data_IF_177010125283
#
_entry.id   IF_177010125283
#
_cell.length_a   1.000
_cell.length_b   1.000
_cell.length_c   1.000
_cell.angle_alpha   90.00
_cell.angle_beta   90.00
_cell.angle_gamma   90.00
#
_symmetry.space_group_name_H-M   'P 1'
#
loop_
_entity.id
_entity.type
_entity.pdbx_description
1 polymer ?
#
# COMPACT_ATOMS: atom_id res chain seq x y z
N UNK A 1 2.85 -40.66 -14.94
CA UNK A 1 3.39 -40.11 -14.17
C UNK A 1 2.90 -38.79 -13.96
N UNK A 2 2.64 -38.25 -12.88
CA UNK A 2 2.09 -36.51 -12.66
C UNK A 2 3.59 -35.89 -12.57
N UNK A 3 3.36 -34.79 -13.55
CA UNK A 3 4.40 -33.00 -13.71
C UNK A 3 3.69 -32.84 -14.85
N UNK A 4 3.84 -31.23 -14.12
CA UNK A 4 3.97 -29.92 -14.95
C UNK A 4 4.76 -29.97 -16.25
N UNK A 5 4.22 -29.49 -17.38
CA UNK A 5 5.31 -28.91 -18.26
C UNK A 5 6.05 -27.90 -17.80
N UNK A 6 5.24 -26.96 -17.60
CA UNK A 6 5.80 -25.24 -16.98
C UNK A 6 5.26 -25.07 -15.77
N UNK A 7 6.25 -23.89 -15.10
CA UNK A 7 5.23 -23.21 -13.79
C UNK A 7 4.35 -22.67 -13.58
N UNK A 8 3.91 -22.38 -15.16
CA UNK A 8 2.79 -21.49 -15.03
C UNK A 8 1.93 -22.37 -15.16
N UNK A 9 1.66 -23.57 -15.54
CA UNK A 9 0.55 -24.75 -15.23
C UNK A 9 -0.06 -25.18 -13.62
N UNK A 10 0.91 -24.89 -12.72
CA UNK A 10 0.55 -24.87 -11.52
C UNK A 10 0.16 -23.43 -10.39
N UNK A 11 -0.47 -22.70 -11.34
CA UNK A 11 -0.98 -21.45 -11.23
C UNK A 11 -2.66 -21.83 -10.81
N UNK A 12 -3.24 -21.57 -9.40
CA UNK A 12 -4.14 -22.01 -9.04
C UNK A 12 -3.65 -22.99 -8.11
N UNK A 13 -5.07 -23.85 -7.81
CA UNK A 13 -5.74 -24.93 -6.78
C UNK A 13 -4.57 -24.61 -5.37
N UNK A 14 -4.39 -23.31 -5.26
CA UNK A 14 -3.57 -22.76 -3.32
C UNK A 14 -4.61 -23.25 -2.54
N UNK A 15 -3.86 -23.82 -1.21
CA UNK A 15 -4.63 -24.29 -0.17
C UNK A 15 -5.21 -23.09 0.85
N UNK A 16 -6.38 -24.19 1.38
CA UNK A 16 -7.58 -23.47 2.17
C UNK A 16 -6.68 -23.68 4.06
N UNK A 17 -6.18 -23.07 4.48
CA UNK A 17 -5.49 -23.22 5.93
C UNK A 17 -6.24 -22.59 6.95
N UNK A 18 -6.62 -23.37 8.20
CA UNK A 18 -7.47 -22.57 9.46
C UNK A 18 -6.14 -21.90 10.04
N UNK A 19 -6.86 -20.77 10.23
CA UNK A 19 -6.28 -20.25 11.35
C UNK A 19 -6.95 -20.60 12.40
N UNK A 20 -5.88 -20.66 13.91
CA UNK A 20 -5.62 -21.30 14.64
C UNK A 20 -5.45 -20.48 15.85
N UNK A 21 -4.30 -20.02 16.07
CA UNK A 21 -4.07 -18.97 16.86
C UNK A 21 -4.03 -17.30 17.17
N UNK A 22 -4.62 -17.28 16.31
CA UNK A 22 -5.83 -15.42 15.65
C UNK A 22 -7.02 -15.56 16.15
N UNK A 23 -7.32 -16.48 16.41
CA UNK A 23 -8.86 -16.92 15.79
C UNK A 23 -9.55 -17.54 17.38
N UNK A 24 -8.57 -17.80 18.01
CA UNK A 24 -9.09 -18.11 19.76
C UNK A 24 -9.38 -17.06 20.59
N UNK A 25 -10.69 -18.32 20.75
CA UNK A 25 -12.20 -17.44 21.48
C UNK A 25 -12.60 -17.22 20.91
N UNK A 26 -12.32 -16.70 19.29
CA UNK A 26 -14.32 -16.55 18.46
C UNK A 26 -14.86 -17.68 18.01
N UNK A 27 -15.62 -17.72 17.72
CA UNK A 27 -16.99 -19.10 17.04
C UNK A 27 -16.33 -19.25 15.95
N UNK A 28 -16.43 -18.49 15.17
CA UNK A 28 -16.56 -19.08 13.71
C UNK A 28 -15.30 -20.01 13.38
N UNK A 29 -15.47 -20.80 12.12
CA UNK A 29 -14.25 -21.66 11.50
C UNK A 29 -13.71 -19.95 10.63
N UNK A 30 -12.29 -19.51 10.69
CA UNK A 30 -11.31 -18.89 9.93
C UNK A 30 -10.87 -19.70 9.34
N UNK A 31 -10.81 -19.49 7.86
CA UNK A 31 -9.76 -20.16 6.75
C UNK A 31 -9.13 -18.90 5.67
N UNK A 32 -7.73 -19.46 5.54
CA UNK A 32 -6.94 -18.34 5.12
C UNK A 32 -6.92 -19.00 3.58
N UNK A 33 -6.97 -18.41 2.49
CA UNK A 33 -6.85 -19.02 1.18
C UNK A 33 -5.57 -18.20 0.99
N UNK A 34 -4.28 -19.03 0.84
CA UNK A 34 -3.17 -18.80 0.20
C UNK A 34 -2.40 -18.84 -0.82
N UNK A 35 -3.02 -17.39 -1.04
CA UNK A 35 -2.52 -16.80 -2.79
C UNK A 35 -0.97 -16.81 -2.99
N UNK A 36 -0.19 -16.46 -2.18
CA UNK A 36 1.45 -16.27 -2.23
C UNK A 36 1.72 -17.90 -2.55
N UNK A 37 0.86 -19.01 -2.68
CA UNK A 37 1.68 -20.60 -2.80
C UNK A 37 1.61 -20.46 -4.51
N UNK A 38 0.97 -19.77 -5.02
CA UNK A 38 1.18 -19.58 -6.81
C UNK A 38 2.39 -19.30 -7.19
N UNK A 39 2.73 -19.90 -8.14
CA UNK A 39 4.68 -20.00 -8.63
C UNK A 39 5.42 -18.62 -8.70
N UNK A 40 4.38 -17.52 -9.19
CA UNK A 40 5.17 -16.30 -9.21
C UNK A 40 4.92 -15.41 -7.94
N UNK A 41 4.09 -16.45 -6.73
CA UNK A 41 4.27 -15.39 -5.30
C UNK A 41 2.79 -14.83 -5.22
N UNK A 42 2.01 -15.07 -6.01
CA UNK A 42 0.92 -13.77 -5.92
C UNK A 42 -0.45 -14.65 -6.41
N UNK A 43 -1.95 -13.98 -6.15
CA UNK A 43 -2.81 -14.06 -6.57
C UNK A 43 -2.91 -13.45 -7.98
N UNK A 44 -2.14 -12.67 -8.43
CA UNK A 44 -2.05 -11.56 -9.88
C UNK A 44 -1.69 -12.75 -11.35
N UNK A 45 -1.18 -13.96 -10.40
CA UNK A 45 -0.74 -15.39 -11.54
C UNK A 45 -1.96 -15.88 -12.20
N UNK A 46 -2.97 -15.69 -11.73
CA UNK A 46 -4.44 -15.78 -12.04
C UNK A 46 -4.94 -15.11 -13.02
N UNK A 47 -4.75 -13.75 -12.96
CA UNK A 47 -5.03 -12.75 -13.73
C UNK A 47 -4.33 -12.49 -15.06
N UNK A 48 -3.02 -12.46 -15.20
CA UNK A 48 -2.22 -12.53 -15.77
C UNK A 48 -1.85 -13.81 -16.67
N UNK A 49 -2.36 -14.96 -16.86
CA UNK A 49 -2.15 -16.23 -17.43
C UNK A 49 -4.03 -15.58 -18.01
N UNK A 50 -4.89 -15.71 -17.64
CA UNK A 50 -6.04 -15.78 -18.27
C UNK A 50 -6.45 -14.20 -19.16
N UNK A 51 -5.77 -13.30 -18.59
CA UNK A 51 -5.37 -11.90 -20.04
C UNK A 51 -4.58 -12.61 -20.80
N UNK A 52 -3.47 -12.70 -20.67
CA UNK A 52 -2.87 -13.35 -21.93
C UNK A 52 -3.86 -14.70 -22.43
N UNK A 53 -3.82 -15.53 -22.31
CA UNK A 53 -5.01 -16.60 -22.61
C UNK A 53 -6.11 -15.81 -23.96
N UNK A 54 -6.70 -15.25 -22.77
CA UNK A 54 -7.64 -14.26 -23.56
C UNK A 54 -7.47 -13.39 -25.09
N UNK A 55 -6.47 -12.54 -24.54
CA UNK A 55 -5.68 -11.82 -25.79
C UNK A 55 -4.99 -12.73 -27.08
N UNK A 56 -4.76 -13.65 -26.66
CA UNK A 56 -4.36 -14.73 -28.02
C UNK A 56 -5.29 -15.31 -28.35
N UNK A 57 -6.42 -15.43 -27.94
CA UNK A 57 -7.50 -16.20 -28.47
C UNK A 57 -8.51 -15.08 -29.49
N UNK A 58 -8.50 -13.81 -28.92
CA UNK A 58 -9.15 -12.31 -29.33
C UNK A 58 -8.37 -12.12 -30.56
N UNK A 59 -6.72 -12.24 -30.68
CA UNK A 59 -6.05 -12.22 -31.44
C UNK A 59 -5.07 -10.25 -31.44
N UNK A 60 -5.26 -10.14 -30.32
CA UNK A 60 -5.14 -9.09 -29.68
C UNK A 60 -3.40 -8.98 -29.35
N UNK A 61 -2.94 -10.23 -28.70
CA UNK A 61 -1.61 -9.82 -28.76
C UNK A 61 -1.35 -11.09 -29.93
N UNK A 62 -0.33 -10.89 -30.91
CA UNK A 62 0.27 -12.05 -31.54
C UNK A 62 1.97 -12.75 -31.04
N UNK A 63 1.63 -14.03 -31.70
CA UNK A 63 3.06 -14.49 -31.43
C UNK A 63 3.99 -13.95 -31.37
N UNK A 64 5.17 -13.99 -30.63
CA UNK A 64 6.08 -12.78 -30.43
C UNK A 64 6.02 -11.36 -30.32
N UNK A 65 4.71 -11.07 -29.86
CA UNK A 65 4.82 -9.78 -29.34
C UNK A 65 4.74 -9.01 -27.89
N UNK A 66 4.07 -7.88 -27.84
CA UNK A 66 5.25 -7.49 -26.35
C UNK A 66 4.35 -6.81 -25.70
N UNK A 67 4.23 -7.37 -24.32
CA UNK A 67 3.50 -7.04 -23.55
C UNK A 67 3.86 -5.65 -22.40
N UNK A 68 3.09 -4.49 -22.69
CA UNK A 68 3.63 -3.58 -21.85
C UNK A 68 2.58 -2.88 -20.89
N UNK A 69 2.74 -3.26 -19.52
CA UNK A 69 2.04 -2.64 -18.58
C UNK A 69 2.26 -1.63 -17.47
N UNK A 70 1.57 -0.82 -16.55
CA UNK A 70 2.23 0.04 -15.88
C UNK A 70 2.46 -0.58 -14.21
N UNK A 71 3.42 -1.42 -14.16
CA UNK A 71 3.11 -2.03 -13.17
C UNK A 71 5.06 -2.13 -12.36
N UNK A 72 4.74 -2.58 -10.86
CA UNK A 72 6.46 -3.03 -9.85
C UNK A 72 6.09 -4.01 -9.19
N UNK A 73 4.97 -4.77 -9.24
CA UNK A 73 4.49 -5.72 -8.32
C UNK A 73 4.02 -6.87 -9.23
N UNK A 74 3.13 -7.57 -8.60
CA UNK A 74 2.48 -9.06 -8.54
C UNK A 74 2.04 -9.04 -9.87
N UNK A 75 1.36 -8.67 -10.50
CA UNK A 75 0.75 -8.12 -11.93
C UNK A 75 1.81 -8.63 -12.80
N UNK A 76 3.52 -7.83 -12.66
CA UNK A 76 4.36 -7.83 -13.49
C UNK A 76 4.81 -9.14 -13.18
N UNK A 77 4.94 -9.49 -12.32
CA UNK A 77 5.60 -11.11 -12.10
C UNK A 77 4.84 -12.15 -12.89
N UNK A 78 3.51 -11.86 -12.62
CA UNK A 78 2.80 -13.17 -12.96
C UNK A 78 2.78 -12.78 -14.45
N UNK A 79 2.97 -11.51 -15.34
CA UNK A 79 2.52 -11.16 -16.68
C UNK A 79 4.10 -11.69 -17.16
N UNK A 80 5.29 -11.57 -16.17
CA UNK A 80 6.85 -11.92 -17.10
C UNK A 80 7.17 -13.43 -17.00
N UNK A 81 6.06 -14.25 -16.19
CA UNK A 81 6.10 -15.56 -15.87
C UNK A 81 5.77 -16.46 -16.77
N UNK A 82 4.64 -15.33 -17.20
CA UNK A 82 3.47 -16.30 -18.43
C UNK A 82 3.96 -15.76 -19.67
N UNK A 83 4.47 -14.99 -19.49
CA UNK A 83 5.24 -14.24 -21.04
C UNK A 83 6.25 -15.66 -21.49
N UNK A 84 7.23 -15.46 -20.29
CA UNK A 84 8.34 -16.48 -20.57
C UNK A 84 7.87 -17.45 -21.40
N UNK A 85 7.32 -18.43 -21.01
CA UNK A 85 6.63 -19.52 -21.45
C UNK A 85 5.93 -19.33 -23.08
N UNK A 86 5.23 -18.59 -22.96
CA UNK A 86 4.20 -18.31 -24.44
C UNK A 86 5.41 -17.89 -25.36
N UNK A 87 6.62 -16.95 -25.44
CA UNK A 87 7.27 -16.66 -26.10
C UNK A 87 7.45 -14.96 -26.18
N UNK A 88 6.65 -14.32 -25.21
CA UNK A 88 6.25 -12.55 -25.47
C UNK A 88 7.54 -11.76 -24.84
N UNK A 89 7.47 -10.80 -24.57
CA UNK A 89 8.68 -9.85 -24.47
C UNK A 89 8.07 -9.02 -23.48
N UNK A 90 8.25 -8.67 -22.39
CA UNK A 90 7.83 -7.75 -21.48
C UNK A 90 8.12 -6.27 -21.38
N UNK A 91 7.85 -5.61 -21.40
CA UNK A 91 8.12 -4.13 -20.90
C UNK A 91 7.14 -3.33 -19.49
N UNK A 92 7.52 -3.44 -18.68
CA UNK A 92 7.37 -2.80 -17.59
C UNK A 92 7.51 -1.42 -16.95
N UNK A 93 6.74 -0.47 -17.18
CA UNK A 93 6.83 0.91 -16.31
C UNK A 93 6.91 1.41 -15.25
N UNK A 94 7.29 1.87 -14.25
CA UNK A 94 7.37 2.15 -12.78
C UNK A 94 7.82 3.62 -12.60
N UNK A 95 7.15 4.03 -11.37
CA UNK A 95 8.16 5.42 -10.67
C UNK A 95 9.09 4.57 -9.91
N UNK A 96 9.84 6.26 -10.20
CA UNK A 96 11.42 5.72 -9.08
C UNK A 96 11.15 5.21 -7.77
N UNK A 97 10.07 5.96 -7.30
CA UNK A 97 9.90 5.43 -5.45
C UNK A 97 9.60 3.82 -5.25
N UNK A 98 9.49 3.44 -6.49
CA UNK A 98 9.57 1.91 -6.34
C UNK A 98 10.96 0.78 -6.05
N UNK A 99 11.34 0.31 -5.26
CA UNK A 99 12.56 -0.52 -4.66
C UNK A 99 12.84 -1.14 -5.73
N UNK A 100 14.47 -1.27 -5.92
CA UNK A 100 15.89 -1.40 -6.64
C UNK A 100 15.07 -3.30 -6.46
N UNK A 101 14.79 -4.21 -5.71
CA UNK A 101 14.72 -5.20 -5.25
C UNK A 101 13.44 -6.04 -6.34
N UNK A 102 12.17 -5.25 -6.14
CA UNK A 102 11.08 -5.43 -7.19
C UNK A 102 11.66 -4.83 -8.45
N UNK A 103 12.25 -4.11 -9.11
CA UNK A 103 12.91 -3.85 -10.10
C UNK A 103 13.59 -5.59 -10.54
N UNK A 104 14.75 -5.39 -9.75
CA UNK A 104 15.39 -6.78 -10.14
C UNK A 104 14.46 -7.75 -10.23
N UNK A 105 13.80 -8.35 -9.25
CA UNK A 105 12.69 -9.44 -9.87
C UNK A 105 12.21 -9.65 -10.93
N UNK A 106 11.61 -8.36 -11.77
CA UNK A 106 11.00 -8.35 -12.68
C UNK A 106 12.24 -8.53 -14.04
N UNK A 107 13.57 -8.05 -13.60
CA UNK A 107 14.75 -8.07 -14.81
C UNK A 107 15.25 -9.48 -14.83
N UNK A 108 15.13 -10.25 -13.75
CA UNK A 108 15.74 -11.59 -13.00
C UNK A 108 14.08 -12.22 -14.31
N UNK A 109 13.21 -12.09 -14.28
CA UNK A 109 12.23 -12.99 -15.37
C UNK A 109 11.89 -12.08 -17.15
N UNK A 110 13.18 -11.43 -17.42
CA UNK A 110 13.27 -11.12 -18.44
C UNK A 110 13.16 -10.02 -18.99
N UNK A 111 12.32 -9.11 -18.21
CA UNK A 111 11.51 -8.30 -18.13
C UNK A 111 12.27 -6.62 -18.94
N UNK A 112 12.08 -5.76 -19.54
CA UNK A 112 12.55 -4.63 -19.40
C UNK A 112 11.61 -3.42 -18.56
N UNK A 113 12.50 -3.10 -17.80
CA UNK A 113 12.00 -1.92 -16.50
C UNK A 113 12.33 -0.52 -17.28
N UNK A 114 11.18 -0.11 -17.40
CA UNK A 114 11.03 1.70 -17.58
C UNK A 114 11.08 2.30 -16.34
N UNK A 115 11.85 2.93 -16.03
CA UNK A 115 11.87 4.25 -14.56
C UNK A 115 11.17 5.64 -14.88
N UNK A 116 10.24 5.71 -14.29
CA UNK A 116 9.69 7.24 -14.58
C UNK A 116 9.63 8.18 -13.28
N UNK A 117 9.64 9.25 -13.29
CA UNK A 117 9.55 10.23 -12.19
C UNK A 117 8.41 9.65 -11.76
N UNK A 118 8.49 9.81 -10.12
CA UNK A 118 7.24 10.22 -9.14
C UNK A 118 6.59 10.98 -9.47
N UNK A 119 7.23 12.39 -9.08
CA UNK A 119 7.32 13.80 -9.15
C UNK A 119 6.66 14.52 -10.01
N UNK A 120 5.40 13.87 -11.11
CA UNK A 120 4.90 14.75 -11.95
C UNK A 120 3.42 14.05 -11.83
N UNK A 121 2.73 15.02 -12.16
CA UNK A 121 0.78 14.91 -12.59
C UNK A 121 0.55 13.20 -13.24
N UNK A 122 -0.37 12.56 -12.99
CA UNK A 122 -0.75 11.60 -13.90
C UNK A 122 -0.68 11.85 -15.71
N UNK A 123 -1.27 13.17 -15.52
CA UNK A 123 -1.40 13.65 -17.32
C UNK A 123 0.00 14.20 -18.24
N UNK A 124 1.06 14.10 -16.98
CA UNK A 124 2.39 14.42 -17.64
C UNK A 124 2.75 13.31 -18.62
N UNK A 125 3.24 13.99 -19.61
CA UNK A 125 4.24 13.15 -20.51
C UNK A 125 5.02 12.21 -20.07
N UNK A 126 5.84 12.46 -18.82
CA UNK A 126 6.69 11.33 -18.33
C UNK A 126 6.13 10.41 -17.66
N UNK A 127 4.59 10.23 -16.59
CA UNK A 127 4.03 9.92 -15.85
C UNK A 127 4.44 8.23 -16.58
N UNK A 128 4.33 7.09 -15.66
CA UNK A 128 4.32 5.54 -16.14
C UNK A 128 3.10 5.47 -16.81
N UNK A 129 2.21 6.02 -16.72
CA UNK A 129 0.92 5.99 -17.21
C UNK A 129 0.99 6.45 -18.66
N UNK A 130 1.25 7.72 -18.57
CA UNK A 130 1.62 7.84 -19.95
C UNK A 130 2.49 7.60 -20.69
N UNK A 131 3.76 7.18 -20.49
CA UNK A 131 5.43 6.64 -20.89
C UNK A 131 4.85 4.76 -21.11
N UNK A 132 3.16 4.32 -20.66
CA UNK A 132 2.85 3.00 -20.63
C UNK A 132 2.15 2.85 -22.06
N UNK A 133 1.14 4.07 -22.55
CA UNK A 133 0.76 4.05 -23.14
C UNK A 133 1.52 4.41 -24.72
N UNK A 134 2.22 5.38 -24.67
CA UNK A 134 3.18 5.89 -25.46
C UNK A 134 3.83 4.50 -26.02
N UNK A 135 4.74 3.70 -25.30
CA UNK A 135 5.04 2.60 -25.30
C UNK A 135 4.17 1.57 -26.74
N UNK A 136 2.90 1.56 -25.94
CA UNK A 136 2.00 0.63 -26.61
C UNK A 136 1.67 1.11 -27.92
N UNK A 137 1.92 2.05 -28.26
CA UNK A 137 1.66 2.97 -29.44
C UNK A 137 2.58 2.65 -30.49
N UNK A 138 4.04 3.20 -29.63
CA UNK A 138 5.13 2.95 -30.68
C UNK A 138 6.15 1.45 -30.54
N UNK A 139 5.84 0.20 -29.55
CA UNK A 139 6.42 -0.57 -29.83
C UNK A 139 5.49 -1.92 -30.59
N UNK A 140 5.35 -2.31 -32.02
CA UNK A 140 4.72 -2.94 -32.87
C UNK A 140 4.77 -4.38 -32.25
N UNK A 141 3.41 -4.61 -32.27
CA UNK A 141 2.97 -6.03 -31.98
C UNK A 141 2.72 -5.89 -30.01
N UNK A 142 2.51 -4.27 -29.70
CA UNK A 142 2.63 -4.23 -27.90
C UNK A 142 0.95 -4.67 -27.78
N UNK A 143 1.02 -5.09 -26.80
CA UNK A 143 -0.51 -4.96 -25.80
C UNK A 143 -0.44 -4.82 -24.72
N UNK A 144 -1.47 -3.88 -24.61
CA UNK A 144 -1.43 -3.91 -22.40
C UNK A 144 -2.27 -4.47 -22.05
N UNK A 145 -2.14 -5.36 -20.95
CA UNK A 145 -3.66 -6.04 -20.32
C UNK A 145 -4.40 -5.30 -19.74
N UNK A 146 -3.86 -3.93 -19.14
CA UNK A 146 -4.88 -2.84 -18.50
C UNK A 146 -5.45 -3.75 -17.61
N UNK A 147 -5.09 -4.36 -16.51
CA UNK A 147 -5.55 -4.85 -15.14
C UNK A 147 -6.81 -4.37 -14.58
N UNK A 148 -6.96 -2.96 -14.42
CA UNK A 148 -7.81 -1.82 -13.99
C UNK A 148 -9.31 -2.12 -14.35
N UNK A 149 -9.26 -2.33 -16.24
CA UNK A 149 -10.17 -2.15 -16.85
C UNK A 149 -10.91 -3.57 -18.59
N UNK A 150 -9.45 -4.37 -17.73
CA UNK A 150 -9.99 -5.79 -18.46
C UNK A 150 -11.26 -6.61 -17.75
N UNK A 151 -12.05 -7.21 -18.62
CA UNK A 151 -12.97 -7.61 -17.74
C UNK A 151 -12.42 -9.50 -17.46
N UNK A 152 -11.21 -10.07 -18.20
CA UNK A 152 -10.51 -11.07 -17.95
C UNK A 152 -10.16 -11.00 -16.40
N UNK A 153 -9.73 -9.83 -15.54
CA UNK A 153 -9.28 -10.00 -14.55
C UNK A 153 -10.41 -10.39 -13.70
N UNK A 154 -11.52 -9.97 -13.20
CA UNK A 154 -12.53 -10.55 -12.39
C UNK A 154 -12.92 -12.14 -13.25
N UNK A 155 -13.21 -12.00 -14.25
CA UNK A 155 -13.32 -13.77 -14.67
C UNK A 155 -11.90 -14.59 -14.65
N UNK A 156 -11.02 -14.30 -14.02
CA UNK A 156 -10.42 -15.32 -13.84
C UNK A 156 -10.62 -15.98 -12.46
N UNK A 157 -11.15 -14.99 -11.61
CA UNK A 157 -11.66 -15.52 -10.52
C UNK A 157 -13.00 -16.02 -10.49
N UNK A 158 -13.91 -15.38 -11.02
CA UNK A 158 -15.21 -16.07 -11.02
C UNK A 158 -14.54 -17.77 -12.08
N UNK A 159 -13.98 -17.87 -12.69
CA UNK A 159 -13.71 -19.05 -13.23
C UNK A 159 -12.55 -20.05 -12.55
N UNK A 160 -11.72 -20.02 -11.63
CA UNK A 160 -11.00 -20.08 -10.51
C UNK A 160 -11.57 -20.19 -9.35
N UNK A 161 -10.92 -19.26 -8.78
CA UNK A 161 -10.63 -18.79 -6.87
C UNK A 161 -12.19 -18.90 -6.61
N UNK A 162 -12.97 -18.82 -7.30
CA UNK A 162 -14.57 -19.24 -6.53
C UNK A 162 -15.00 -20.81 -6.92
N UNK A 163 -15.18 -21.08 -7.42
CA UNK A 163 -14.95 -22.48 -8.12
C UNK A 163 -14.25 -23.48 -6.73
N UNK A 164 -12.85 -23.01 -6.07
CA UNK A 164 -11.59 -23.44 -5.50
C UNK A 164 -12.25 -23.56 -4.43
N UNK A 165 -12.88 -22.75 -3.73
CA UNK A 165 -13.37 -21.77 -2.48
C UNK A 165 -14.79 -22.76 -2.28
N UNK A 166 -15.55 -22.62 -3.33
CA UNK A 166 -16.72 -23.50 -2.68
C UNK A 166 -16.89 -25.14 -3.09
N UNK A 167 -15.79 -25.85 -3.66
CA UNK A 167 -15.43 -27.10 -3.62
C UNK A 167 -14.25 -27.26 -2.14
N UNK A 168 -13.40 -26.46 -2.20
CA UNK A 168 -12.78 -26.87 -0.44
C UNK A 168 -13.46 -26.63 0.91
N UNK A 169 -14.48 -25.48 0.56
CA UNK A 169 -14.95 -25.92 1.75
C UNK A 169 -16.48 -26.53 1.93
N UNK A 170 -16.57 -27.41 0.81
CA UNK A 170 -17.95 -28.36 0.64
C UNK A 170 -19.48 -27.56 0.46
N UNK A 171 -19.01 -26.43 -0.27
CA UNK A 171 -20.30 -25.15 -0.31
C UNK A 171 -20.35 -24.49 1.06
N UNK A 172 -19.95 -24.61 2.40
CA UNK A 172 -20.37 -24.42 3.23
C UNK A 172 -19.88 -22.98 3.53
N UNK A 173 -18.89 -22.39 3.05
CA UNK A 173 -18.75 -21.07 2.84
C UNK A 173 -19.89 -20.81 3.43
N UNK A 174 -19.50 -19.35 4.27
CA UNK A 174 -20.85 -18.18 4.55
C UNK A 174 -20.46 -16.48 4.36
N UNK A 175 -19.35 -16.60 4.43
CA UNK A 175 -18.50 -15.59 4.22
C UNK A 175 -17.22 -15.51 3.80
N UNK A 176 -16.62 -14.54 2.70
CA UNK A 176 -15.80 -14.57 2.01
C UNK A 176 -15.41 -13.15 2.21
N UNK A 177 -14.18 -12.79 2.79
CA UNK A 177 -12.99 -11.67 3.05
C UNK A 177 -12.11 -11.30 1.81
N UNK A 178 -12.03 -10.30 1.46
CA UNK A 178 -10.77 -10.07 0.27
C UNK A 178 -10.50 -8.48 0.43
N UNK A 179 -9.11 -8.17 0.68
CA UNK A 179 -8.50 -6.79 0.16
C UNK A 179 -9.20 -6.66 -1.28
N UNK A 180 -9.50 -5.17 -1.41
CA UNK A 180 -10.13 -4.64 -2.56
C UNK A 180 -8.40 -3.66 -3.05
N UNK A 181 -8.31 -3.96 -4.18
CA UNK A 181 -7.43 -2.81 -4.74
C UNK A 181 -8.20 -2.84 -6.58
N UNK A 182 -8.06 -3.08 -7.44
CA UNK A 182 -8.10 -3.27 -8.78
C UNK A 182 -9.54 -3.84 -9.11
N UNK A 183 -10.43 -4.81 -7.57
CA UNK A 183 -11.55 -5.43 -7.55
C UNK A 183 -12.21 -6.14 -7.70
N UNK A 184 -10.87 -6.38 -9.07
CA UNK A 184 -11.04 -8.02 -9.78
C UNK A 184 -11.53 -9.50 -8.94
N UNK A 185 -10.59 -9.83 -7.97
CA UNK A 185 -10.97 -10.45 -6.93
C UNK A 185 -12.27 -10.98 -5.99
N UNK A 186 -12.31 -9.73 -5.81
CA UNK A 186 -13.48 -9.53 -5.08
C UNK A 186 -14.82 -9.54 -5.86
N UNK A 187 -14.67 -8.63 -6.68
CA UNK A 187 -15.93 -9.10 -8.03
C UNK A 187 -16.20 -10.42 -8.51
N UNK A 188 -15.28 -11.30 -8.96
CA UNK A 188 -14.95 -11.99 -9.46
C UNK A 188 -15.23 -13.61 -8.42
N UNK A 189 -14.60 -14.03 -7.82
CA UNK A 189 -15.02 -14.44 -6.64
C UNK A 189 -16.17 -14.39 -5.68
N UNK A 190 -16.65 -13.33 -5.23
CA UNK A 190 -17.89 -12.66 -5.08
C UNK A 190 -19.19 -13.28 -5.80
N UNK A 191 -19.08 -12.45 -6.79
CA UNK A 191 -20.40 -13.17 -8.02
C UNK A 191 -20.64 -14.95 -8.22
N UNK A 192 -19.53 -15.23 -8.32
CA UNK A 192 -19.40 -16.84 -8.24
C UNK A 192 -19.59 -17.01 -7.15
N UNK A 193 -19.21 -16.79 -6.08
CA UNK A 193 -20.03 -17.59 -4.76
C UNK A 193 -21.60 -17.18 -4.56
N UNK A 194 -21.85 -16.23 -4.69
CA UNK A 194 -23.55 -15.42 -5.15
C UNK A 194 -24.07 -16.36 -5.76
N UNK A 195 -23.69 -16.67 -7.15
CA UNK A 195 -24.79 -16.62 -8.20
C UNK A 195 -24.63 -18.80 -7.39
N UNK A 196 -23.96 -19.21 -6.95
CA UNK A 196 -23.80 -20.58 -6.52
C UNK A 196 -24.31 -20.80 -5.32
N UNK A 197 -24.69 -19.45 -4.14
CA UNK A 197 -25.46 -20.13 -3.05
C UNK A 197 -26.78 -19.41 -3.38
N UNK A 198 -27.24 -19.34 -4.17
CA UNK A 198 -28.54 -18.31 -4.13
C UNK A 198 -28.60 -17.60 -3.76
N UNK A 199 -26.96 -16.48 -3.19
CA UNK A 199 -27.23 -14.77 -2.61
C UNK A 199 -26.66 -15.68 -1.30
N UNK A 200 -26.72 -16.45 -0.48
CA UNK A 200 -26.52 -17.21 0.68
C UNK A 200 -25.27 -16.49 1.37
N UNK A 201 -24.23 -16.14 0.66
CA UNK A 201 -22.89 -16.19 0.79
C UNK A 201 -23.13 -14.36 0.84
N UNK A 202 -22.08 -14.33 1.94
CA UNK A 202 -22.15 -12.71 2.14
C UNK A 202 -20.19 -12.87 2.12
N UNK A 203 -20.50 -11.33 0.88
CA UNK A 203 -19.09 -10.85 0.24
C UNK A 203 -18.65 -9.57 1.23
N UNK A 204 -17.25 -9.61 1.95
CA UNK A 204 -16.86 -8.27 2.92
C UNK A 204 -15.65 -8.25 2.12
N UNK A 205 -15.59 -6.38 1.44
CA UNK A 205 -14.06 -6.47 1.54
C UNK A 205 -13.78 -5.68 2.81
N UNK A 206 -12.39 -5.73 2.53
CA UNK A 206 -10.98 -5.78 3.12
C UNK A 206 -10.61 -3.95 2.78
N UNK A 207 -10.18 -2.64 3.23
CA UNK A 207 -9.80 -1.77 2.38
C UNK A 207 -8.94 -0.67 3.73
N UNK A 208 -8.00 -0.20 2.92
CA UNK A 208 -7.11 0.57 3.71
C UNK A 208 -7.86 2.08 4.36
N UNK A 209 -8.24 2.59 5.04
CA UNK A 209 -8.67 3.61 5.62
C UNK A 209 -8.07 4.63 4.68
N UNK A 210 -8.81 5.42 3.89
CA UNK A 210 -8.91 6.71 3.03
C UNK A 210 -9.17 6.41 1.56
N UNK A 211 -8.88 4.90 1.72
CA UNK A 211 -9.32 4.52 0.00
C UNK A 211 -10.75 4.87 -0.21
N UNK A 212 -11.41 5.15 -1.64
CA UNK A 212 -12.75 5.54 -2.13
C UNK A 212 -13.57 3.81 -1.56
N UNK A 213 -13.37 3.13 -1.72
CA UNK A 213 -14.11 1.78 -1.30
C UNK A 213 -14.94 1.75 0.15
N UNK A 214 -13.99 2.40 1.06
CA UNK A 214 -14.31 2.72 2.66
C UNK A 214 -14.64 4.47 2.44
N UNK A 215 -15.44 5.04 1.69
CA UNK A 215 -15.88 6.67 1.68
C UNK A 215 -14.76 7.06 2.29
N UNK A 216 -13.30 6.81 2.29
CA UNK A 216 -12.55 8.08 1.72
C UNK A 216 -12.13 9.05 0.50
N UNK A 217 -10.98 9.86 0.69
CA UNK A 217 -10.67 10.41 -0.52
C UNK A 217 -9.71 10.06 -1.34
N UNK A 218 -9.15 9.10 -1.25
CA UNK A 218 -8.02 8.09 -1.73
C UNK A 218 -6.63 9.05 -1.59
N UNK A 219 -6.87 9.38 -0.20
CA UNK A 219 -5.46 9.68 0.64
C UNK A 219 -4.58 8.62 0.73
N UNK A 220 -2.95 9.05 1.29
CA UNK A 220 -2.20 7.82 0.84
C UNK A 220 -1.93 7.01 2.32
N UNK A 221 -1.56 6.06 2.22
CA UNK A 221 -1.57 4.83 2.89
C UNK A 221 -0.63 4.04 3.08
N UNK A 222 -0.05 3.56 3.76
CA UNK A 222 1.61 2.29 3.87
C UNK A 222 1.34 1.02 3.46
N UNK A 223 0.27 0.58 3.23
CA UNK A 223 0.17 -1.10 2.90
C UNK A 223 -0.46 -0.99 1.34
N UNK A 224 0.36 -1.69 1.21
CA UNK A 224 0.66 -2.14 -0.34
C UNK A 224 -0.29 -2.95 -1.04
N UNK A 225 -0.71 -2.38 -2.36
CA UNK A 225 -1.20 -3.63 -3.21
C UNK A 225 -2.83 -3.71 -3.19
N UNK A 226 -3.61 -2.50 -2.61
CA UNK A 226 -4.96 -2.60 -1.72
C UNK A 226 -5.17 -1.20 -1.76
N UNK A 227 -6.90 -0.65 -1.84
CA UNK A 227 -7.46 0.21 -1.80
C UNK A 227 -6.89 1.34 -3.14
N UNK A 228 -8.00 2.34 -3.43
CA UNK A 228 -7.89 3.23 -4.94
C UNK A 228 -8.42 4.69 -4.38
N UNK A 229 -7.92 5.57 -5.55
CA UNK A 229 -8.05 6.93 -5.45
C UNK A 229 -9.28 6.87 -6.39
N UNK A 230 -9.34 6.01 -7.54
CA UNK A 230 -10.95 5.65 -8.62
C UNK A 230 -11.45 4.18 -7.98
N UNK A 231 -12.13 4.41 -8.89
CA UNK A 231 -13.26 2.91 -9.45
C UNK A 231 -12.83 2.41 -10.31
N UNK A 232 -11.59 1.79 -10.44
CA UNK A 232 -11.83 0.40 -11.50
C UNK A 232 -13.06 -0.30 -12.12
N UNK A 233 -12.99 -0.42 -13.70
CA UNK A 233 -14.00 -0.55 -14.27
C UNK A 233 -14.58 -2.37 -13.88
N UNK A 234 -13.35 -3.23 -13.00
CA UNK A 234 -12.89 -4.16 -13.00
C UNK A 234 -13.53 -4.72 -11.68
N UNK A 235 -14.10 -3.61 -10.36
CA UNK A 235 -14.99 -3.81 -9.82
C UNK A 235 -16.48 -3.80 -10.05
N UNK A 236 -17.37 -4.28 -9.37
CA UNK A 236 -18.30 -4.42 -9.48
C UNK A 236 -19.43 -4.06 -7.77
N UNK A 237 -19.60 -2.99 -7.93
CA UNK A 237 -20.15 -1.98 -6.83
C UNK A 237 -20.99 -2.72 -6.20
N UNK A 238 -21.97 -3.75 -6.48
CA UNK A 238 -22.86 -4.37 -5.96
C UNK A 238 -22.37 -5.26 -5.39
N UNK A 239 -21.48 -6.02 -5.25
CA UNK A 239 -20.77 -7.20 -4.95
C UNK A 239 -20.33 -7.08 -3.70
N UNK A 240 -19.87 -6.83 -2.98
CA UNK A 240 -19.54 -6.47 -1.88
C UNK A 240 -20.93 -6.41 -0.94
N UNK A 241 -21.37 -7.13 -0.03
CA UNK A 241 -22.14 -6.98 0.86
C UNK A 241 -21.91 -5.48 2.13
N UNK A 242 -20.41 -5.93 2.87
CA UNK A 242 -20.03 -4.51 3.48
C UNK A 242 -18.92 -4.20 3.03
N UNK A 243 -18.05 -3.08 3.65
CA UNK A 243 -16.51 -2.64 3.25
C UNK A 243 -16.17 -2.65 4.66
N UNK A 244 -15.11 -3.24 5.42
CA UNK A 244 -14.38 -2.85 7.08
C UNK A 244 -13.28 -2.37 6.45
N UNK A 245 -13.65 -0.73 7.01
CA UNK A 245 -11.75 -0.10 6.75
C UNK A 245 -10.95 -0.65 7.83
N UNK A 246 -9.98 -0.48 7.35
CA UNK A 246 -8.68 -1.14 8.43
C UNK A 246 -7.69 -0.34 7.89
N UNK A 247 -7.00 0.19 9.32
CA UNK A 247 -5.89 1.23 9.71
C UNK A 247 -4.23 0.69 9.17
N UNK A 248 -3.37 1.11 8.82
CA UNK A 248 -1.65 0.69 8.27
C UNK A 248 -1.82 0.16 9.92
N UNK A 249 -1.59 0.68 11.19
CA UNK A 249 -1.57 0.16 12.27
C UNK A 249 -1.96 -1.11 12.48
N UNK A 250 -2.89 -1.58 12.62
CA UNK A 250 -3.83 -2.91 12.67
C UNK A 250 -3.59 -3.65 11.05
N UNK A 251 -3.35 -3.06 10.19
CA UNK A 251 -2.87 -4.42 9.05
C UNK A 251 -1.35 -4.96 9.69
N UNK A 252 -0.34 -4.25 10.09
CA UNK A 252 0.94 -4.27 10.28
C UNK A 252 0.72 -5.38 11.56
N UNK A 253 0.38 -4.85 12.10
CA UNK A 253 0.13 -5.77 13.47
C UNK A 253 0.03 -7.17 13.44
N UNK A 254 -1.39 -7.42 12.53
CA UNK A 254 -1.80 -8.59 12.03
C UNK A 254 -1.04 -9.17 10.80
N UNK A 255 -0.25 -8.48 9.75
CA UNK A 255 0.82 -9.01 9.31
C UNK A 255 2.02 -9.83 9.88
N UNK A 256 1.97 -9.13 11.12
CA UNK A 256 3.50 -9.63 11.99
C UNK A 256 3.21 -10.77 13.21
N UNK A 257 1.47 -10.97 13.53
CA UNK A 257 1.16 -11.75 14.35
C UNK A 257 1.18 -13.14 13.41
N UNK A 258 0.54 -12.79 12.11
CA UNK A 258 0.30 -14.02 10.96
C UNK A 258 1.61 -14.84 10.81
N UNK A 259 2.59 -13.71 11.04
CA UNK A 259 3.87 -14.88 10.82
C UNK A 259 4.36 -15.63 12.08
N UNK A 260 4.56 -14.55 13.26
CA UNK A 260 4.46 -15.42 14.38
C UNK A 260 4.09 -16.10 15.22
N UNK A 261 2.49 -16.31 15.17
CA UNK A 261 1.11 -17.17 15.83
C UNK A 261 0.91 -18.04 14.52
N UNK A 262 0.47 -17.74 13.63
CA UNK A 262 0.40 -19.35 12.48
C UNK A 262 1.39 -19.89 11.53
N UNK A 263 2.36 -18.75 11.63
CA UNK A 263 3.77 -19.42 10.50
C UNK A 263 3.86 -19.04 9.02
N UNK A 264 2.58 -17.91 8.86
CA UNK A 264 2.27 -17.47 7.73
C UNK A 264 2.73 -16.43 7.37
N UNK A 265 4.19 -15.88 7.02
CA UNK A 265 4.67 -15.10 6.26
C UNK A 265 4.14 -14.38 4.78
N UNK A 266 3.31 -13.35 4.85
CA UNK A 266 2.69 -12.55 3.82
C UNK A 266 3.11 -11.16 4.21
N UNK A 267 1.98 -10.63 2.78
CA UNK A 267 2.45 -9.55 2.95
C UNK A 267 1.50 -8.20 4.29
N UNK A 268 1.34 -6.78 3.70
CA UNK A 268 1.00 -6.26 4.49
C UNK A 268 -0.81 -6.12 3.98
N UNK A 269 -1.12 -5.96 3.10
CA UNK A 269 -2.61 -6.29 2.60
C UNK A 269 -3.04 -7.73 3.26
N UNK A 270 -2.45 -8.86 3.14
CA UNK A 270 -2.78 -10.21 3.66
C UNK A 270 -3.23 -9.79 5.40
N UNK A 271 -2.67 -9.00 5.88
CA UNK A 271 -2.67 -8.38 7.26
C UNK A 271 -3.62 -7.87 7.56
N UNK A 272 -4.23 -6.69 6.92
CA UNK A 272 -5.12 -5.98 6.74
C UNK A 272 -7.00 -7.10 5.91
N UNK A 273 -6.44 -7.69 5.41
CA UNK A 273 -7.60 -8.60 5.19
C UNK A 273 -8.08 -9.48 6.34
N UNK A 274 -6.93 -10.19 7.12
CA UNK A 274 -7.16 -10.97 8.18
C UNK A 274 -7.77 -10.31 9.39
N UNK A 275 -7.41 -8.77 9.80
CA UNK A 275 -8.05 -7.57 10.56
C UNK A 275 -9.63 -7.58 10.53
N UNK A 276 -9.73 -7.42 9.17
CA UNK A 276 -11.00 -7.49 8.67
C UNK A 276 -12.11 -8.87 9.23
N UNK A 277 -11.51 -9.38 8.53
CA UNK A 277 -12.05 -10.79 9.32
C UNK A 277 -12.57 -11.18 10.52
N UNK A 278 -11.43 -10.55 11.46
CA UNK A 278 -11.43 -11.06 13.20
C UNK A 278 -12.20 -9.96 13.30
N UNK A 279 -12.77 -8.97 13.30
CA UNK A 279 -13.47 -8.17 12.84
C UNK A 279 -15.05 -8.57 12.61
N UNK A 280 -15.14 -9.17 11.45
CA UNK A 280 -16.35 -9.43 11.18
C UNK A 280 -16.48 -10.76 12.18
N UNK A 281 -15.51 -11.97 12.29
CA UNK A 281 -15.57 -12.87 13.28
C UNK A 281 -16.46 -12.71 14.40
N UNK A 282 -16.09 -11.79 15.38
CA UNK A 282 -16.67 -11.42 16.43
C UNK A 282 -17.73 -11.47 16.94
N UNK A 283 -18.88 -11.05 15.71
CA UNK A 283 -20.41 -10.47 15.39
C UNK A 283 -20.98 -12.41 15.05
N UNK A 284 -20.24 -12.96 14.59
CA UNK A 284 -20.82 -14.54 14.54
C UNK A 284 -20.56 -15.48 14.76
N UNK A 285 -21.42 -16.66 15.05
CA UNK A 285 -21.49 -17.96 15.50
C UNK A 285 -20.92 -19.46 14.98
N UNK A 286 -20.92 -20.31 15.97
CA UNK A 286 -20.18 -21.54 15.41
C UNK A 286 -20.42 -22.19 14.13
N UNK A 287 -21.94 -22.00 13.75
CA UNK A 287 -22.27 -22.73 12.20
C UNK A 287 -21.54 -21.56 11.19
N UNK A 288 -21.23 -20.26 11.25
CA UNK A 288 -20.46 -19.30 10.46
C UNK A 288 -18.73 -19.85 9.85
N UNK A 289 -18.98 -19.78 8.52
CA UNK A 289 -17.49 -20.26 7.92
C UNK A 289 -17.08 -19.14 6.83
N UNK A 290 -15.97 -18.35 7.87
CA UNK A 290 -14.96 -17.35 6.73
C UNK A 290 -14.02 -17.82 6.18
N UNK A 291 -13.97 -16.98 4.82
CA UNK A 291 -12.66 -17.39 4.21
C UNK A 291 -12.27 -15.94 4.37
N UNK A 292 -10.85 -16.15 4.41
CA UNK A 292 -10.37 -15.09 3.74
C UNK A 292 -8.99 -14.70 3.10
N UNK A 293 -9.22 -14.22 1.67
CA UNK A 293 -8.02 -13.86 0.93
C UNK A 293 -6.90 -13.92 1.10
N UNK A 294 -5.71 -14.48 1.12
CA UNK A 294 -4.14 -13.62 1.26
C UNK A 294 -3.25 -13.57 0.23
N UNK A 295 -3.37 -12.10 -0.50
CA UNK A 295 -2.89 -12.32 -2.19
C UNK A 295 -1.60 -12.61 -2.24
N UNK A 296 -0.54 -12.48 -1.17
CA UNK A 296 1.05 -12.57 -1.31
C UNK A 296 1.48 -12.93 -0.46
N UNK A 297 3.01 -12.88 -0.33
CA UNK A 297 4.12 -13.60 0.45
C UNK A 297 4.77 -12.41 0.92
N UNK A 298 5.30 -12.21 2.28
CA UNK A 298 5.91 -11.34 3.15
C UNK A 298 7.35 -11.14 2.50
N UNK A 299 7.83 -11.84 1.70
CA UNK A 299 9.74 -11.30 1.34
C UNK A 299 9.82 -10.33 0.48
N UNK A 300 8.90 -9.73 -0.41
CA UNK A 300 8.93 -8.40 -0.88
C UNK A 300 8.41 -7.17 -0.06
N UNK A 301 8.56 -7.39 1.46
CA UNK A 301 8.43 -6.74 2.58
C UNK A 301 9.48 -6.58 3.91
N UNK A 302 10.32 -7.57 3.80
CA UNK A 302 11.30 -7.95 4.55
C UNK A 302 11.72 -6.48 5.14
N UNK A 303 12.35 -5.64 4.31
CA UNK A 303 12.98 -4.47 4.92
C UNK A 303 11.61 -2.93 5.12
N UNK A 304 10.12 -3.36 5.19
CA UNK A 304 9.73 -3.01 5.92
C UNK A 304 8.85 -3.12 6.75
N UNK A 305 7.23 -3.67 6.78
CA UNK A 305 6.81 -4.42 8.27
C UNK A 305 7.32 -5.69 8.95
N UNK A 306 8.20 -6.20 8.27
CA UNK A 306 8.72 -7.53 8.91
C UNK A 306 11.03 -6.63 9.62
N UNK A 307 10.95 -5.20 9.21
CA UNK A 307 11.98 -4.65 9.51
C UNK A 307 11.45 -3.83 10.96
N UNK A 308 11.74 -3.62 12.26
CA UNK A 308 11.41 -3.44 13.66
C UNK A 308 11.89 -1.80 14.01
N UNK A 309 12.93 -1.54 12.92
CA UNK A 309 13.46 0.45 12.46
C UNK A 309 12.16 0.98 11.68
N UNK A 310 11.99 -0.46 10.60
CA UNK A 310 11.05 1.07 9.86
C UNK A 310 9.27 0.67 10.65
N UNK A 311 8.94 -0.33 11.00
CA UNK A 311 7.93 0.00 12.00
C UNK A 311 7.83 0.88 13.04
N UNK A 312 8.94 0.93 13.89
CA UNK A 312 9.33 2.33 14.71
C UNK A 312 9.34 3.45 14.69
N UNK A 313 9.83 3.60 13.38
CA UNK A 313 9.81 5.21 12.83
C UNK A 313 8.98 5.73 12.37
N UNK A 314 7.73 4.72 11.68
CA UNK A 314 6.32 5.21 12.03
C UNK A 314 4.96 5.58 13.28
N UNK A 315 6.22 5.11 14.15
CA UNK A 315 5.34 4.50 15.16
C UNK A 315 4.63 3.66 15.31
N UNK A 316 4.51 2.63 14.92
CA UNK A 316 3.37 1.19 14.71
C UNK A 316 4.10 0.03 15.88
N UNK A 317 5.23 0.61 16.82
CA UNK A 317 6.13 -0.57 17.36
C UNK A 317 5.54 0.09 19.21
N UNK A 318 5.25 -0.59 20.15
CA UNK A 318 5.34 0.25 21.22
C UNK A 318 6.51 0.61 21.62
N UNK A 319 6.60 1.55 22.65
CA UNK A 319 8.03 1.68 23.84
C UNK A 319 8.56 0.44 23.68
N UNK A 320 10.33 0.46 23.82
CA UNK A 320 11.00 -0.80 24.09
C UNK A 320 11.22 -0.95 25.04
N UNK A 321 10.76 0.49 26.15
CA UNK A 321 11.45 0.77 27.73
C UNK A 321 10.52 1.61 28.48
N UNK A 322 10.44 1.82 29.68
CA UNK A 322 9.99 2.83 30.38
C UNK A 322 10.45 3.85 30.31
N UNK A 323 11.23 4.45 29.78
CA UNK A 323 11.77 5.68 29.70
C UNK A 323 11.25 6.29 28.69
N UNK A 324 11.12 7.90 28.88
CA UNK A 324 10.31 8.68 27.97
C UNK A 324 10.93 8.71 26.42
N UNK A 325 9.50 8.92 25.95
CA UNK A 325 9.25 9.01 24.45
C UNK A 325 9.51 9.93 24.03
N UNK A 326 9.24 10.21 22.10
CA UNK A 326 9.40 10.99 21.58
C UNK A 326 7.98 11.91 21.92
N UNK A 327 6.94 11.10 21.70
CA UNK A 327 5.25 11.69 21.97
C UNK A 327 5.50 12.38 23.41
N UNK A 328 5.49 11.50 24.32
CA UNK A 328 5.79 12.65 25.71
C UNK A 328 6.78 13.74 25.54
N UNK A 329 7.82 14.35 24.53
CA UNK A 329 8.21 15.41 24.44
C UNK A 329 6.90 16.44 24.03
N UNK A 330 6.83 15.93 22.57
CA UNK A 330 5.76 16.81 22.11
C UNK A 330 4.27 16.78 22.76
N UNK A 331 3.38 15.81 23.23
CA UNK A 331 2.58 16.37 24.98
C UNK A 331 3.04 17.03 26.16
N UNK A 332 4.07 17.36 26.05
CA UNK A 332 4.58 18.54 27.07
C UNK A 332 5.00 19.46 26.57
N UNK A 333 5.36 19.35 25.05
CA UNK A 333 5.43 20.95 24.15
C UNK A 333 3.51 21.63 24.01
N UNK A 334 2.57 20.44 23.87
CA UNK A 334 1.52 21.01 23.15
C UNK A 334 0.94 21.80 24.47
N UNK A 335 0.91 23.42 24.67
CA UNK A 335 0.75 24.24 24.78
C UNK A 335 -0.96 24.95 24.03
N UNK A 336 -0.26 26.10 23.74
CA UNK A 336 -1.15 26.59 22.33
C UNK A 336 -1.19 26.71 21.57
N UNK A 337 0.08 25.47 20.93
CA UNK A 337 0.18 25.69 19.37
C UNK A 337 -0.86 24.06 18.98
N UNK A 338 -0.64 24.84 17.50
CA UNK A 338 -1.80 23.63 16.73
C UNK A 338 -0.57 22.58 16.85
N UNK A 339 -1.73 21.43 16.36
CA UNK A 339 -1.05 19.74 16.54
C UNK A 339 0.18 19.64 15.73
N UNK A 340 0.13 20.53 13.75
CA UNK A 340 1.30 20.47 13.37
C UNK A 340 0.96 21.76 12.59
N UNK A 341 1.67 22.81 13.04
CA UNK A 341 2.16 24.07 12.13
C UNK A 341 3.10 23.57 11.11
N UNK A 342 2.20 23.94 9.96
CA UNK A 342 2.77 23.74 8.40
C UNK A 342 1.74 24.71 7.33
N UNK A 343 2.83 24.72 6.54
CA UNK A 343 2.55 25.63 5.33
C UNK A 343 2.53 25.04 3.69
N UNK A 344 1.11 25.19 2.61
CA UNK A 344 1.56 24.97 1.28
C UNK A 344 2.19 25.22 0.82
N UNK A 345 2.35 25.02 -0.50
CA UNK A 345 3.61 24.58 -1.64
C UNK A 345 3.02 26.15 -2.38
N UNK A 346 1.99 26.68 -2.72
CA UNK A 346 1.13 27.29 -3.09
C UNK A 346 1.08 28.80 -2.31
N UNK A 347 1.62 28.83 -1.20
CA UNK A 347 1.73 29.64 -0.45
C UNK A 347 3.08 30.81 -0.54
N UNK A 348 2.64 31.95 0.44
CA UNK A 348 4.17 32.87 -0.48
C UNK A 348 5.11 32.52 0.50
N UNK A 349 6.57 33.12 0.46
CA UNK A 349 7.58 32.90 1.74
C UNK A 349 7.06 34.20 2.23
N UNK A 350 6.35 35.43 2.39
CA UNK A 350 5.87 36.45 3.43
C UNK A 350 4.74 35.46 4.49
N UNK A 351 4.25 34.63 3.96
CA UNK A 351 2.75 33.94 4.17
C UNK A 351 4.04 32.73 5.64
N UNK A 352 4.54 32.49 4.78
CA UNK A 352 5.19 31.01 5.74
C UNK A 352 6.02 31.59 6.65
N UNK A 353 7.14 33.18 6.43
CA UNK A 353 7.23 33.76 7.98
C UNK A 353 6.54 33.98 9.10
N UNK A 354 5.29 34.41 8.11
CA UNK A 354 3.52 34.83 9.28
C UNK A 354 4.16 33.93 10.07
N UNK A 355 3.61 32.50 9.46
CA UNK A 355 3.37 31.58 10.06
C UNK A 355 4.50 30.85 11.06
N UNK A 356 5.62 31.37 10.72
CA UNK A 356 6.88 30.74 11.58
C UNK A 356 6.48 31.97 13.09
N UNK A 357 6.51 32.46 12.63
CA UNK A 357 6.41 34.15 13.87
C UNK A 357 5.02 33.90 14.71
N UNK A 358 4.14 33.62 13.91
CA UNK A 358 2.89 33.51 14.56
C UNK A 358 2.99 32.41 15.99
N UNK A 359 3.24 31.28 15.43
CA UNK A 359 3.58 30.00 16.75
C UNK A 359 5.09 30.25 16.91
N UNK A 360 5.66 30.83 16.49
CA UNK A 360 7.23 31.15 17.39
C UNK A 360 7.83 30.12 17.39
N UNK A 361 8.30 29.12 16.12
CA UNK A 361 8.72 27.95 15.53
C UNK A 361 9.58 28.43 14.54
N UNK A 362 10.58 27.65 14.44
CA UNK A 362 11.77 27.86 13.58
C UNK A 362 12.08 27.20 12.11
N UNK A 363 10.98 26.68 12.58
CA UNK A 363 10.91 25.21 11.18
C UNK A 363 9.54 24.21 11.22
N UNK A 364 9.20 24.20 10.15
CA UNK A 364 7.48 23.87 9.74
C UNK A 364 7.54 22.69 8.61
N UNK A 365 6.61 21.86 8.61
CA UNK A 365 6.02 20.84 7.10
C UNK A 365 6.29 21.50 6.25
N UNK A 366 6.21 21.39 4.95
CA UNK A 366 4.99 21.38 3.83
C UNK A 366 4.40 20.42 3.31
N UNK A 367 3.48 20.77 3.24
CA UNK A 367 2.32 19.41 3.07
C UNK A 367 1.33 20.02 2.04
N UNK A 368 1.22 18.84 0.97
CA UNK A 368 0.64 19.11 -0.16
C UNK A 368 -1.40 18.84 -0.02
N UNK A 369 -2.09 18.58 1.22
CA UNK A 369 -2.94 18.49 1.60
C UNK A 369 -3.37 19.47 3.17
N UNK A 370 -4.52 19.59 3.50
CA UNK A 370 -5.11 19.73 4.57
C UNK A 370 -5.02 18.60 6.06
N UNK A 371 -4.85 18.89 6.87
CA UNK A 371 -4.89 18.42 7.81
C UNK A 371 -6.27 17.35 8.21
N UNK A 372 -6.38 16.44 8.54
CA UNK A 372 -5.11 15.35 8.69
C UNK A 372 -4.61 14.98 8.06
N UNK A 373 -3.05 14.81 8.20
CA UNK A 373 -1.95 14.30 7.02
C UNK A 373 -2.00 13.41 7.25
N UNK A 374 -0.99 12.71 5.83
CA UNK A 374 -0.30 11.92 6.21
C UNK A 374 1.19 11.67 5.38
N UNK A 375 1.78 11.00 6.13
CA UNK A 375 3.14 11.26 5.73
C UNK A 375 3.78 11.50 4.42
N UNK A 376 2.88 11.10 3.12
CA UNK A 376 3.24 10.79 2.31
C UNK A 376 2.82 12.51 1.50
N UNK A 377 2.19 13.27 2.43
CA UNK A 377 1.72 14.33 2.00
C UNK A 377 2.79 15.49 2.28
N UNK A 378 3.89 15.01 3.13
CA UNK A 378 4.72 16.09 3.26
C UNK A 378 5.63 16.43 2.40
N UNK A 379 6.01 17.37 2.16
CA UNK A 379 6.37 17.44 0.14
C UNK A 379 8.14 18.18 0.59
N UNK A 380 7.89 19.04 1.91
CA UNK A 380 9.01 19.88 2.27
C UNK A 380 9.12 20.53 3.78
N UNK A 381 9.72 21.38 3.59
CA UNK A 381 9.70 21.84 5.36
C UNK A 381 10.05 23.19 4.98
N UNK A 382 9.63 24.57 5.74
CA UNK A 382 10.64 25.47 5.83
C UNK A 382 11.59 25.64 7.19
N UNK A 383 12.54 25.93 6.81
CA UNK A 383 14.13 26.04 7.69
C UNK A 383 13.96 27.56 7.99
N UNK A 384 14.00 28.27 8.78
CA UNK A 384 13.90 29.79 9.00
C UNK A 384 15.33 30.21 8.36
N UNK A 385 16.55 29.29 9.39
CA UNK A 385 18.42 29.72 8.74
C UNK A 385 18.28 29.72 6.95
N UNK A 386 17.48 28.74 6.20
CA UNK A 386 17.37 28.19 5.28
C UNK A 386 16.93 29.41 4.45
N UNK A 387 16.10 30.29 4.42
CA UNK A 387 14.87 30.61 4.01
C UNK A 387 15.50 32.17 4.61
N UNK A 388 15.92 32.27 5.82
CA UNK A 388 16.62 33.61 5.60
C UNK A 388 17.86 33.95 4.96
N UNK A 389 18.91 33.08 4.98
CA UNK A 389 20.02 33.16 3.54
C UNK A 389 19.18 33.39 2.30
N UNK A 390 18.63 32.72 1.46
CA UNK A 390 18.12 32.77 0.13
C UNK A 390 17.18 34.11 0.18
N UNK A 391 16.87 35.08 1.27
CA UNK A 391 16.55 36.06 1.08
C UNK A 391 17.39 37.21 1.23
N UNK A 392 18.59 37.19 1.98
CA UNK A 392 20.05 37.84 2.39
C UNK A 392 20.46 37.53 0.87
N UNK A 393 20.62 36.29 0.11
CA UNK A 393 21.64 36.37 -0.94
C UNK A 393 20.40 37.21 -2.24
N UNK A 394 19.56 36.99 -2.18
CA UNK A 394 18.48 37.81 -3.35
C UNK A 394 17.84 36.48 -4.32
N UNK A 395 18.12 35.30 -3.81
CA UNK A 395 17.41 34.24 -4.60
C UNK A 395 16.64 34.15 -4.25
N UNK A 396 15.32 34.64 -2.89
CA UNK A 396 14.17 34.55 -2.98
C UNK A 396 13.49 35.65 -2.58
N UNK A 397 11.67 35.90 -3.01
CA UNK A 397 11.43 37.30 -2.52
C UNK A 397 10.43 36.74 -1.73
N UNK A 398 9.77 37.95 -1.32
CA UNK A 398 8.80 37.57 0.19
C UNK A 398 7.38 37.27 -0.92
N UNK A 399 7.20 37.45 -2.13
CA UNK A 399 5.64 36.87 -2.83
C UNK A 399 6.01 36.01 -3.81
N UNK A 400 7.29 35.35 -3.73
CA UNK A 400 7.73 33.99 -4.26
C UNK A 400 6.59 32.81 -3.91
N UNK A 401 6.39 31.86 -4.48
CA UNK A 401 5.90 30.46 -3.75
C UNK A 401 6.92 29.88 -3.38
N UNK A 402 6.30 29.09 -2.51
CA UNK A 402 7.24 28.44 -1.38
C UNK A 402 7.48 27.29 -1.83
N UNK A 403 7.07 26.27 -3.18
CA UNK A 403 7.45 25.53 -3.66
C UNK A 403 9.01 25.38 -4.07
N UNK A 404 9.33 27.02 -4.54
CA UNK A 404 10.45 27.33 -5.21
C UNK A 404 11.91 26.90 -4.41
N UNK A 405 11.75 26.86 -3.41
CA UNK A 405 12.33 27.83 -2.47
C UNK A 405 12.19 26.50 -0.35
N UNK A 406 11.40 26.12 -0.57
CA UNK A 406 11.47 25.17 0.52
C UNK A 406 12.34 24.13 0.52
N UNK A 407 13.00 23.61 1.76
CA UNK A 407 13.87 22.74 2.10
C UNK A 407 13.55 21.16 2.04
N UNK A 408 14.49 20.18 1.44
CA UNK A 408 14.13 19.05 1.94
C UNK A 408 12.86 18.88 2.98
N UNK A 409 12.02 17.39 3.43
CA UNK A 409 11.33 17.27 4.14
C UNK A 409 12.41 17.08 5.40
N UNK A 410 11.51 17.30 6.62
CA UNK A 410 11.89 16.98 7.62
C UNK A 410 12.31 15.64 8.09
N UNK A 411 13.19 15.40 8.55
CA UNK A 411 13.80 13.71 8.75
C UNK A 411 13.07 13.58 9.75
N UNK A 412 12.02 12.06 9.55
CA UNK A 412 11.07 11.47 10.32
C UNK A 412 11.48 10.62 11.80
N UNK A 413 11.01 10.36 12.67
CA UNK A 413 10.68 9.80 13.64
C UNK A 413 9.38 9.02 14.46
N UNK A 414 9.50 8.00 14.93
CA UNK A 414 8.44 7.30 15.65
C UNK A 414 8.21 8.00 16.54
N UNK A 415 6.44 8.20 17.30
CA UNK A 415 6.17 8.60 18.52
C UNK A 415 6.76 7.83 19.97
N UNK A 416 6.71 6.27 19.71
CA UNK A 416 7.08 5.43 20.66
C UNK A 416 8.67 5.38 20.64
N UNK A 417 9.41 6.32 19.87
CA UNK A 417 11.05 5.46 19.73
C UNK A 417 11.34 6.80 21.04
N UNK A 418 12.53 6.03 21.60
CA UNK A 418 13.36 6.66 23.10
C UNK A 418 13.57 8.24 22.37
N UNK A 419 13.93 9.13 23.62
CA UNK A 419 14.88 10.57 23.38
C UNK A 419 15.89 10.44 23.37
N UNK A 420 16.48 9.20 22.79
CA UNK A 420 17.99 9.34 22.55
C UNK A 420 17.92 9.05 21.05
N UNK A 421 16.84 8.25 20.61
CA UNK A 421 16.78 8.65 18.67
C UNK A 421 16.83 9.57 18.71
N UNK A 422 15.88 10.60 18.70
CA UNK A 422 15.53 12.07 18.59
C UNK A 422 16.78 13.02 18.32
N UNK A 423 17.75 12.41 19.22
CA UNK A 423 18.94 13.17 19.53
C UNK A 423 19.74 12.76 18.30
N UNK A 424 19.56 11.43 17.59
CA UNK A 424 20.39 10.69 16.38
C UNK A 424 19.85 11.72 15.39
N UNK A 425 18.41 11.54 14.80
CA UNK A 425 17.51 12.38 14.27
C UNK A 425 17.94 13.95 13.91
N UNK A 426 17.91 14.60 15.08
CA UNK A 426 18.53 15.99 14.73
C UNK A 426 19.85 16.19 15.23
N UNK A 427 20.93 15.33 14.48
CA UNK A 427 22.56 15.57 14.27
C UNK A 427 22.73 16.47 13.10
N UNK A 428 22.17 16.31 12.20
CA UNK A 428 21.98 17.12 11.15
C UNK A 428 20.92 17.78 10.62
N UNK A 429 19.94 17.59 11.69
CA UNK A 429 18.42 18.54 10.98
C UNK A 429 18.17 19.87 12.48
N UNK A 430 17.46 20.54 11.94
CA UNK A 430 17.24 21.61 13.39
C UNK A 430 15.72 21.23 13.77
N UNK A 431 15.23 20.29 13.08
CA UNK A 431 13.96 19.68 13.89
C UNK A 431 13.60 18.27 12.97
N UNK A 432 12.47 17.63 13.89
CA UNK A 432 12.34 16.05 13.03
C UNK A 432 10.71 15.84 13.19
N UNK A 433 10.32 15.40 12.17
CA UNK A 433 8.72 15.29 12.18
C UNK A 433 8.50 13.89 12.60
N UNK A 434 7.36 13.83 13.71
CA UNK A 434 7.02 12.62 14.54
C UNK A 434 5.55 12.16 13.68
N UNK A 435 6.11 10.75 14.14
CA UNK A 435 4.78 10.34 13.03
C UNK A 435 4.59 9.06 14.73
N UNK A 436 2.96 8.90 14.69
CA UNK A 436 2.14 8.45 15.45
C UNK A 436 1.57 7.45 15.15
N UNK A 437 1.38 6.41 14.64
CA UNK A 437 0.35 5.10 13.68
C UNK A 437 0.37 5.50 12.04
N UNK A 438 1.77 6.04 12.01
CA UNK A 438 1.81 6.33 10.50
C UNK A 438 1.42 7.57 9.87
N UNK A 439 0.84 8.32 11.02
CA UNK A 439 0.52 10.20 10.82
C UNK A 439 1.17 11.11 11.24
N UNK A 440 1.52 12.40 10.56
CA UNK A 440 2.73 13.58 10.91
C UNK A 440 1.78 13.85 12.55
N UNK A 441 2.02 14.07 13.71
CA UNK A 441 1.55 14.47 14.85
C UNK A 441 2.37 15.46 15.61
N UNK A 442 3.43 16.01 14.68
CA UNK A 442 3.89 17.10 15.31
C UNK A 442 5.64 17.49 14.85
N UNK A 443 6.08 18.82 15.10
CA UNK A 443 7.76 18.94 14.69
C UNK A 443 8.72 18.79 16.25
N UNK A 444 9.47 17.85 16.38
CA UNK A 444 10.48 17.95 17.89
C UNK A 444 11.55 19.08 17.05
N UNK A 445 11.86 19.71 18.00
CA UNK A 445 13.33 20.36 18.09
C UNK A 445 14.30 20.52 19.10
N UNK A 446 15.51 20.59 18.87
CA UNK A 446 16.87 20.62 19.95
C UNK A 446 16.15 21.00 20.99
N UNK A 447 15.48 22.59 21.03
CA UNK A 447 14.85 23.35 22.23
C UNK A 447 14.15 22.37 23.26
N UNK A 448 13.08 21.68 22.27
CA UNK A 448 11.79 21.10 22.77
C UNK A 448 12.55 19.69 23.55
N UNK A 449 13.53 19.01 23.23
CA UNK A 449 14.34 17.80 23.66
C UNK A 449 15.21 18.87 25.37
N UNK A 450 15.68 19.80 25.33
CA UNK A 450 16.19 20.17 26.41
C UNK A 450 15.39 20.80 27.51
N UNK A 451 14.45 21.28 27.19
CA UNK A 451 13.28 21.87 27.91
C UNK A 451 12.43 20.53 28.53
N UNK A 452 12.24 19.47 27.54
CA UNK A 452 11.83 18.48 28.84
C UNK A 452 12.56 17.87 29.50
N UNK A 453 14.09 17.32 29.33
CA UNK A 453 15.32 17.07 30.06
C UNK A 453 15.38 18.20 31.03
N UNK A 454 14.85 19.41 31.25
CA UNK A 454 15.25 20.19 31.89
C UNK A 454 13.68 20.35 33.08
N UNK A 455 12.69 19.27 32.87
CA UNK A 455 11.92 19.58 33.56
C UNK A 455 10.27 20.49 33.40
N UNK A 456 11.04 21.12 32.41
CA UNK A 456 10.24 22.19 31.78
C UNK A 456 8.72 21.74 31.16
#
# INVERSE_FOLDING_TARGET
MEYAEHIADLVGNTPLVKLNSLTQGLKPLVLAKVEYLNPGGSVKDRIALRMIEAAERSGELRPGGTIVEPTSGNTGVGLAMVAQRKGYQCVFVCPDKVSEDKRNVLKAYGARVVVCPTAVPPEHPDSYYNVSDRLVREIDGAWKPNQYANPQNPESHYLSTGPELWKQTDGKITHFVAGVGTGGTISGTGKYLKEVSDGAVRVVGADPEGSVYSGGSGRPYLVEGVGEDFWPDTYDRNVADEIIAVSDADSFDTTRRLALEEGLLVGGSCGMAVAAALKLAERLTEDDIVVVLLPDGGRGYLTKVFNDTWMSSYGFLPPDSSGATVADVLTKKSGSLPSLVHSHPNETVAEAIAILAEFDVSQMPVVSAEPPVMAAEVVGAVNERDLLDALFTGKAQLADRLERHMSPPLPTIGGSEQVSAAMKALEGADGALVLVDGKPAGVVTRHDLLGFLAGR
#
